data_IF_693788914503
#
_entry.id   IF_693788914503
#
_cell.length_a   1.000
_cell.length_b   1.000
_cell.length_c   1.000
_cell.angle_alpha   90.00
_cell.angle_beta   90.00
_cell.angle_gamma   90.00
#
_symmetry.space_group_name_H-M   'P 1'
#
loop_
_entity.id
_entity.type
_entity.pdbx_description
1 polymer ?
#
# COMPACT_ATOMS: atom_id res chain seq x y z
N UNK A 1 -5.74 8.01 -6.55
CA UNK A 1 -7.05 7.45 -6.32
C UNK A 1 -6.46 6.90 -4.67
N UNK A 2 -4.99 6.60 -5.16
CA UNK A 2 -4.66 5.96 -3.37
C UNK A 2 -4.44 7.10 -2.53
N UNK A 3 -4.30 8.17 -2.72
CA UNK A 3 -3.76 9.56 -1.98
C UNK A 3 -5.56 9.74 -1.49
N UNK A 4 -6.84 9.41 -2.49
CA UNK A 4 -7.86 9.73 -1.61
C UNK A 4 -8.28 8.99 -0.97
N UNK A 5 -7.88 7.51 -0.91
CA UNK A 5 -8.25 6.39 0.37
C UNK A 5 -7.43 6.66 1.72
N UNK A 6 -6.31 6.86 1.34
CA UNK A 6 -5.51 7.08 3.15
C UNK A 6 -6.22 9.09 3.24
N UNK A 7 -6.80 9.66 2.83
CA UNK A 7 -7.61 10.77 3.09
C UNK A 7 -8.63 10.56 3.49
N UNK A 8 -9.57 9.62 3.54
CA UNK A 8 -10.36 8.54 3.56
C UNK A 8 -10.34 7.80 4.80
N UNK A 9 -9.07 7.35 5.30
CA UNK A 9 -8.88 6.71 6.39
C UNK A 9 -8.89 7.99 7.65
N UNK A 10 -8.27 8.96 7.44
CA UNK A 10 -7.67 9.81 8.34
C UNK A 10 -9.22 10.43 8.59
N UNK A 11 -10.10 10.91 7.85
CA UNK A 11 -11.12 11.46 8.14
C UNK A 11 -12.24 10.60 8.54
N UNK A 12 -12.02 9.57 8.38
CA UNK A 12 -13.16 8.31 9.03
C UNK A 12 -12.45 7.98 10.51
N UNK A 13 -11.27 7.87 10.70
CA UNK A 13 -10.63 8.32 11.95
C UNK A 13 -10.75 9.56 12.47
N UNK A 14 -11.47 10.51 12.14
CA UNK A 14 -11.56 11.54 12.38
C UNK A 14 -12.94 12.07 12.68
N UNK A 15 -14.02 11.32 11.98
CA UNK A 15 -15.54 11.54 12.15
C UNK A 15 -15.65 10.35 13.44
N UNK A 16 -14.98 9.19 13.34
CA UNK A 16 -15.66 8.08 14.33
C UNK A 16 -14.81 8.86 15.76
N UNK A 17 -14.05 9.09 15.88
CA UNK A 17 -13.70 10.50 16.83
C UNK A 17 -14.54 11.24 17.66
N UNK A 18 -15.04 12.23 16.36
CA UNK A 18 -16.18 12.98 16.59
C UNK A 18 -17.53 12.08 16.95
N UNK A 19 -18.01 11.31 16.13
CA UNK A 19 -19.22 10.36 16.17
C UNK A 19 -19.20 10.13 17.84
N UNK A 20 -17.99 9.45 18.34
CA UNK A 20 -18.13 8.78 19.79
C UNK A 20 -18.28 9.87 20.87
N UNK A 21 -17.59 11.18 20.79
CA UNK A 21 -17.77 11.84 21.41
C UNK A 21 -19.02 13.15 21.65
N UNK A 22 -19.78 12.83 20.82
CA UNK A 22 -21.00 12.97 20.27
C UNK A 22 -21.98 12.35 20.97
N UNK A 23 -22.00 10.94 20.95
CA UNK A 23 -22.57 10.00 21.48
C UNK A 23 -22.68 9.67 22.48
N UNK A 24 -21.19 10.40 23.32
CA UNK A 24 -20.92 9.99 24.95
C UNK A 24 -21.73 11.46 25.36
N UNK A 25 -22.10 12.68 24.72
CA UNK A 25 -22.11 14.35 24.98
C UNK A 25 -24.42 13.99 24.83
N UNK A 26 -25.06 13.05 23.92
CA UNK A 26 -26.24 12.96 23.93
C UNK A 26 -26.54 11.63 25.29
N UNK A 27 -28.33 12.46 25.67
CA UNK A 27 -28.76 11.80 26.11
C UNK A 27 -29.07 10.13 25.60
N UNK A 28 -29.32 9.16 26.12
CA UNK A 28 -29.74 7.87 25.29
C UNK A 28 -31.10 8.03 24.76
N UNK A 29 -31.98 8.70 25.15
CA UNK A 29 -33.07 8.55 24.70
C UNK A 29 -33.43 9.58 23.10
N UNK A 30 -32.36 10.36 23.27
CA UNK A 30 -32.26 11.02 21.59
C UNK A 30 -31.23 10.63 20.79
N UNK A 31 -30.50 9.63 21.05
CA UNK A 31 -29.64 8.74 20.49
C UNK A 31 -30.45 8.04 20.05
N UNK A 32 -31.21 7.19 20.36
CA UNK A 32 -31.92 5.86 19.74
C UNK A 32 -32.97 6.90 18.44
N UNK A 33 -33.12 8.32 18.76
CA UNK A 33 -34.05 8.66 17.51
C UNK A 33 -32.84 9.30 16.27
N UNK A 34 -31.88 9.70 16.95
CA UNK A 34 -30.64 9.99 15.53
C UNK A 34 -29.86 8.66 14.82
N UNK A 35 -29.53 7.69 15.42
CA UNK A 35 -29.36 6.57 15.05
C UNK A 35 -29.62 5.90 14.03
N UNK A 36 -30.69 5.99 13.34
CA UNK A 36 -31.42 5.40 11.98
C UNK A 36 -30.43 5.97 10.74
N UNK A 37 -30.76 7.43 11.26
CA UNK A 37 -30.19 8.72 10.15
C UNK A 37 -28.82 8.53 10.03
N UNK A 38 -28.32 8.33 11.38
CA UNK A 38 -26.57 8.22 10.87
C UNK A 38 -26.45 7.07 10.23
N UNK A 39 -26.84 5.71 10.57
CA UNK A 39 -26.46 4.53 9.75
C UNK A 39 -26.57 5.03 8.57
N UNK A 40 -28.12 5.05 8.21
CA UNK A 40 -28.11 5.94 6.52
C UNK A 40 -27.05 6.28 5.84
N UNK A 41 -26.67 7.40 6.85
CA UNK A 41 -25.81 8.30 5.95
C UNK A 41 -24.30 8.25 6.30
N UNK A 42 -23.90 7.07 7.07
CA UNK A 42 -22.94 6.05 6.74
C UNK A 42 -22.74 5.19 5.77
N UNK A 43 -24.28 4.53 5.04
CA UNK A 43 -24.05 3.52 4.60
C UNK A 43 -23.99 4.34 2.57
N UNK A 44 -24.91 5.32 2.71
CA UNK A 44 -25.02 6.04 1.81
C UNK A 44 -23.77 7.08 1.45
N UNK A 45 -22.77 7.28 2.12
CA UNK A 45 -20.84 7.64 1.83
C UNK A 45 -20.32 6.08 1.90
N UNK A 46 -20.82 5.45 1.62
CA UNK A 46 -20.03 4.07 1.64
C UNK A 46 -19.30 3.60 2.08
N UNK A 47 -19.39 4.01 3.54
CA UNK A 47 -19.18 3.70 5.19
C UNK A 47 -19.57 2.37 5.61
N UNK A 48 -19.01 1.03 4.85
CA UNK A 48 -19.17 -0.14 5.07
C UNK A 48 -17.92 -1.30 5.41
N UNK A 49 -18.20 -1.99 5.97
CA UNK A 49 -16.69 -2.91 6.31
C UNK A 49 -16.78 -3.80 4.78
N UNK A 50 -15.49 -3.91 4.86
CA UNK A 50 -15.63 -4.60 3.74
C UNK A 50 -14.18 -5.68 4.31
N UNK A 51 -14.16 -7.49 3.57
CA UNK A 51 -13.00 -7.96 3.61
C UNK A 51 -11.90 -7.27 3.19
N UNK A 52 -10.74 -7.73 4.16
CA UNK A 52 -9.90 -6.75 4.02
C UNK A 52 -9.02 -7.30 5.13
N UNK A 53 -7.30 -6.87 5.11
CA UNK A 53 -6.46 -6.74 6.55
C UNK A 53 -6.78 -5.49 7.44
N UNK A 54 -7.08 -6.29 8.69
CA UNK A 54 -7.22 -5.30 9.65
C UNK A 54 -5.78 -4.87 9.93
N UNK A 55 -5.16 -3.99 9.04
CA UNK A 55 -3.70 -3.10 10.01
C UNK A 55 -3.93 -2.32 10.92
N UNK A 56 -3.36 -2.59 11.97
CA UNK A 56 -3.50 -1.70 13.60
C UNK A 56 -1.82 -0.51 13.01
N UNK A 57 -1.89 0.28 12.85
CA UNK A 57 -0.26 1.33 12.37
C UNK A 57 -0.73 2.04 13.95
N UNK A 58 0.21 2.38 14.87
CA UNK A 58 0.34 2.97 16.37
C UNK A 58 0.64 4.27 15.42
N UNK A 59 -0.37 5.25 15.89
CA UNK A 59 -0.32 6.54 15.42
C UNK A 59 0.84 7.30 16.15
N UNK A 60 1.43 6.93 17.04
CA UNK A 60 2.65 7.87 17.67
C UNK A 60 3.46 7.26 17.15
N UNK A 61 4.04 6.10 16.87
CA UNK A 61 5.11 5.46 15.52
C UNK A 61 4.93 5.85 14.24
N UNK A 62 3.98 6.01 13.97
CA UNK A 62 3.65 6.74 12.86
C UNK A 62 3.94 8.62 12.37
N UNK A 63 4.15 9.19 13.49
CA UNK A 63 4.13 10.49 13.84
C UNK A 63 5.94 10.30 13.90
N UNK A 64 6.16 9.46 14.83
CA UNK A 64 7.66 9.82 15.25
C UNK A 64 8.46 9.00 13.53
N UNK A 65 8.27 8.19 12.77
CA UNK A 65 8.34 8.26 11.34
C UNK A 65 8.41 9.39 10.55
N UNK A 66 7.42 10.19 10.36
CA UNK A 66 7.28 10.97 9.65
C UNK A 66 8.06 12.10 10.04
N UNK A 67 8.24 12.58 11.43
CA UNK A 67 9.31 13.41 11.90
C UNK A 67 11.22 13.17 11.29
N UNK A 68 11.17 11.36 11.67
CA UNK A 68 12.52 11.14 11.13
C UNK A 68 12.67 11.42 9.37
N UNK A 69 11.59 10.92 9.12
CA UNK A 69 11.51 11.33 7.50
C UNK A 69 12.54 12.60 7.26
N UNK A 70 11.30 13.60 7.45
CA UNK A 70 11.21 14.93 7.05
C UNK A 70 12.79 16.00 7.71
N UNK A 71 12.92 15.44 9.35
CA UNK A 71 14.38 16.02 9.71
C UNK A 71 15.41 15.31 9.34
N UNK A 72 15.42 14.05 8.28
CA UNK A 72 16.28 13.53 7.73
C UNK A 72 17.65 12.64 8.91
N UNK A 73 16.71 12.06 9.68
CA UNK A 73 17.71 11.78 11.13
C UNK A 73 18.05 10.18 10.98
N UNK A 74 18.73 9.20 11.61
CA UNK A 74 19.02 8.39 11.38
C UNK A 74 17.92 7.67 12.65
N UNK A 75 17.49 6.47 12.45
CA UNK A 75 16.32 6.02 13.06
C UNK A 75 16.24 4.80 13.65
N UNK A 76 16.63 4.80 14.44
CA UNK A 76 16.26 2.55 14.99
C UNK A 76 15.19 2.75 15.05
N UNK A 77 14.86 1.36 14.57
CA UNK A 77 13.16 0.03 14.44
C UNK A 77 13.47 -0.37 15.21
N UNK A 78 12.67 -1.03 16.08
CA UNK A 78 12.57 -3.00 16.33
C UNK A 78 10.99 -3.16 15.90
N UNK A 79 11.45 -4.28 14.90
CA UNK A 79 10.20 -4.54 14.39
C UNK A 79 10.18 -6.36 14.13
N UNK A 80 8.88 -6.49 13.59
CA UNK A 80 8.54 -8.19 14.43
C UNK A 80 8.99 -8.62 12.66
N UNK A 81 9.94 -9.95 12.45
CA UNK A 81 10.48 -10.23 11.46
C UNK A 81 9.11 -11.34 11.06
N UNK A 82 8.84 -11.95 9.80
CA UNK A 82 8.52 -13.19 8.84
C UNK A 82 8.55 -14.19 9.82
N UNK A 83 9.62 -14.47 10.51
CA UNK A 83 9.85 -15.70 11.92
C UNK A 83 9.45 -15.31 13.31
N UNK A 84 8.58 -14.28 13.18
CA UNK A 84 7.73 -13.66 14.75
C UNK A 84 9.11 -13.14 15.57
N UNK A 85 9.95 -12.82 15.46
CA UNK A 85 11.17 -12.56 16.17
C UNK A 85 11.73 -11.10 16.16
N UNK A 86 11.32 -10.28 17.14
CA UNK A 86 11.83 -8.99 16.81
C UNK A 86 13.32 -8.75 16.79
N UNK A 87 13.37 -8.01 15.70
CA UNK A 87 14.54 -7.49 15.13
C UNK A 87 14.91 -5.96 14.96
N UNK A 88 16.17 -5.34 15.73
CA UNK A 88 16.25 -3.77 15.87
C UNK A 88 17.12 -3.29 14.97
N UNK A 89 17.12 -2.46 14.12
CA UNK A 89 17.70 -1.97 13.19
C UNK A 89 17.81 -0.59 13.00
N UNK A 90 19.33 0.30 12.59
CA UNK A 90 19.04 1.00 12.24
C UNK A 90 19.15 1.34 10.98
N UNK A 91 18.15 2.53 10.46
CA UNK A 91 17.74 2.81 9.44
C UNK A 91 17.91 4.36 8.69
N UNK A 92 18.02 4.40 7.89
CA UNK A 92 17.67 5.73 7.46
C UNK A 92 16.54 5.99 6.65
N UNK A 93 15.26 6.72 7.27
CA UNK A 93 14.04 6.66 6.39
C UNK A 93 13.98 7.81 5.26
N UNK A 94 13.65 6.67 4.08
CA UNK A 94 13.21 8.15 2.95
C UNK A 94 11.95 8.11 2.68
N UNK A 95 10.98 7.30 3.01
CA UNK A 95 9.62 8.05 2.78
C UNK A 95 7.99 6.74 2.53
N UNK A 96 7.00 7.33 2.76
CA UNK A 96 5.97 5.61 2.77
C UNK A 96 5.27 5.29 1.59
N UNK A 97 5.11 4.20 1.36
CA UNK A 97 4.50 3.60 0.19
C UNK A 97 2.84 3.51 1.16
N UNK A 98 2.08 3.66 0.48
CA UNK A 98 0.62 3.46 0.46
C UNK A 98 -0.26 2.64 -0.10
N UNK A 99 -1.00 1.52 0.18
CA UNK A 99 -1.47 0.75 -0.77
C UNK A 99 -2.14 -0.24 0.16
N UNK A 100 -2.57 -2.07 -0.20
CA UNK A 100 -3.27 -2.30 0.21
C UNK A 100 -2.71 -2.98 1.66
N UNK A 101 -1.40 -3.02 2.32
CA UNK A 101 -0.47 -2.58 3.31
C UNK A 101 0.56 -1.48 3.51
N UNK A 102 0.65 -0.61 3.83
CA UNK A 102 1.58 0.67 4.46
C UNK A 102 3.05 -0.07 4.46
N UNK A 103 3.89 0.97 4.16
CA UNK A 103 5.21 0.25 4.38
C UNK A 103 6.22 1.58 4.73
N UNK A 104 6.75 1.49 5.46
CA UNK A 104 8.18 2.56 5.42
C UNK A 104 8.94 2.00 4.07
N UNK A 105 9.78 3.02 3.57
CA UNK A 105 10.97 2.68 2.92
C UNK A 105 11.99 3.51 3.53
N UNK A 106 13.19 2.80 3.72
CA UNK A 106 14.39 3.23 4.37
C UNK A 106 15.66 2.26 3.90
N UNK A 107 16.63 3.35 3.68
CA UNK A 107 18.24 2.69 4.05
C UNK A 107 18.40 2.19 4.85
N UNK A 108 19.11 0.53 5.10
CA UNK A 108 19.53 0.11 5.83
C UNK A 108 20.95 -0.19 5.81
N UNK A 109 21.46 0.26 7.44
CA UNK A 109 22.40 0.05 7.46
C UNK A 109 23.57 -1.26 7.18
N UNK A 110 22.43 -2.24 8.24
CA UNK A 110 22.58 -3.92 8.27
C UNK A 110 22.90 -4.62 6.41
N UNK A 111 22.02 -4.27 6.07
CA UNK A 111 22.03 -4.52 4.39
C UNK A 111 22.33 -3.93 3.32
N UNK A 112 23.17 -2.83 3.87
CA UNK A 112 23.50 -1.72 2.92
C UNK A 112 22.59 -1.47 1.23
N UNK A 113 21.70 -1.68 2.04
CA UNK A 113 20.03 -1.32 0.68
C UNK A 113 19.10 -1.10 1.09
N UNK A 114 18.26 -0.33 0.37
CA UNK A 114 17.04 0.25 0.77
C UNK A 114 15.66 -0.98 0.89
N UNK A 115 14.80 -1.25 1.89
CA UNK A 115 14.18 -2.10 2.14
C UNK A 115 12.65 -1.28 2.62
N UNK A 116 11.67 -2.34 2.30
CA UNK A 116 10.07 -2.29 2.71
C UNK A 116 10.00 -2.86 4.14
N UNK A 117 9.71 -1.62 5.19
CA UNK A 117 9.30 -2.06 6.39
C UNK A 117 7.97 -1.98 6.90
N UNK A 118 6.68 -2.99 7.06
CA UNK A 118 5.78 -3.04 7.15
C UNK A 118 5.32 -2.38 8.39
N UNK A 119 4.52 -1.24 8.01
CA UNK A 119 4.16 0.19 9.28
C UNK A 119 3.89 -0.79 10.63
N UNK A 120 2.47 -1.70 10.19
CA UNK A 120 2.11 -2.96 11.40
C UNK A 120 2.87 -3.38 12.19
N UNK A 121 3.97 -4.14 11.79
CA UNK A 121 5.25 -4.54 12.25
C UNK A 121 5.94 -3.95 12.91
N UNK A 122 6.18 -2.48 12.70
CA UNK A 122 6.85 -1.74 13.80
C UNK A 122 6.50 -1.38 15.22
N UNK A 123 6.95 -2.29 15.83
CA UNK A 123 6.74 -1.85 17.77
C UNK A 123 7.37 -0.93 18.35
N UNK A 124 8.94 -0.27 18.32
CA UNK A 124 9.53 0.35 18.81
C UNK A 124 10.06 1.42 17.99
N UNK A 125 10.46 2.68 18.26
CA UNK A 125 10.94 3.71 17.32
C UNK A 125 11.83 4.66 18.18
N UNK A 126 13.12 4.67 18.10
CA UNK A 126 14.03 5.72 18.69
C UNK A 126 14.68 6.93 17.87
N UNK A 127 14.34 7.93 17.10
CA UNK A 127 15.14 9.45 17.15
C UNK A 127 16.33 9.42 17.44
N UNK A 128 17.36 9.01 16.73
CA UNK A 128 18.89 9.38 17.06
C UNK A 128 19.30 11.03 16.53
N UNK A 129 19.87 11.61 17.11
CA UNK A 129 20.38 12.76 17.04
C UNK A 129 21.88 12.57 16.29
N UNK A 130 21.53 11.81 15.15
CA UNK A 130 22.08 12.09 13.92
C UNK A 130 21.52 12.35 12.73
N UNK A 131 22.03 12.81 11.74
CA UNK A 131 21.69 13.31 10.37
C UNK A 131 22.50 11.97 9.65
N UNK A 132 21.27 11.96 8.14
CA UNK A 132 22.11 11.49 6.95
C UNK A 132 22.03 12.16 5.71
N UNK A 133 22.81 11.73 5.12
CA UNK A 133 22.41 13.05 3.64
C UNK A 133 22.00 12.53 2.57
N UNK A 134 20.65 12.49 2.52
CA UNK A 134 19.57 11.94 1.37
C UNK A 134 20.31 11.86 0.13
N UNK A 135 20.42 10.43 -0.15
CA UNK A 135 21.21 10.17 -1.75
C UNK A 135 20.73 11.00 -2.75
N UNK A 136 20.72 12.16 -3.54
CA UNK A 136 19.87 12.49 -4.33
C UNK A 136 19.68 12.28 -5.65
N UNK A 137 20.20 10.96 -5.81
CA UNK A 137 19.79 10.32 -7.35
C UNK A 137 19.00 9.51 -7.05
N UNK A 138 18.31 9.37 -5.31
CA UNK A 138 17.10 8.06 -5.09
C UNK A 138 15.83 9.29 -4.99
N UNK A 139 15.13 8.78 -5.83
CA UNK A 139 13.48 8.46 -5.94
C UNK A 139 12.82 7.79 -5.81
N UNK A 140 11.56 7.68 -4.79
CA UNK A 140 10.99 7.30 -4.24
C UNK A 140 9.90 6.37 -5.07
N UNK A 141 9.72 7.44 -6.18
CA UNK A 141 9.03 6.89 -7.46
C UNK A 141 9.27 6.11 -8.22
N UNK A 142 10.67 6.18 -8.36
CA UNK A 142 11.89 5.29 -9.39
C UNK A 142 11.67 3.90 -8.93
N UNK A 143 12.08 4.35 -7.51
CA UNK A 143 12.61 2.78 -6.78
C UNK A 143 11.08 1.77 -6.63
N UNK A 144 10.15 2.41 -6.31
CA UNK A 144 8.62 1.66 -6.69
C UNK A 144 8.28 1.60 -7.85
N UNK A 145 8.77 1.83 -9.11
CA UNK A 145 7.97 1.70 -10.11
C UNK A 145 9.08 0.33 -10.59
N UNK A 146 10.30 -0.24 -9.67
CA UNK A 146 10.63 -1.57 -10.24
C UNK A 146 9.75 -2.88 -10.06
N UNK A 147 8.93 -2.67 -9.21
CA UNK A 147 8.16 -3.71 -8.53
C UNK A 147 6.92 -3.14 -8.70
N UNK A 148 5.74 -4.47 -9.42
CA UNK A 148 4.69 -4.54 -9.12
C UNK A 148 3.97 -4.19 -7.84
N UNK A 149 4.75 -4.88 -6.73
CA UNK A 149 4.44 -4.58 -5.57
C UNK A 149 5.86 -3.85 -4.71
N UNK A 150 5.83 -5.09 -3.63
CA UNK A 150 6.79 -4.87 -2.38
C UNK A 150 7.61 -6.06 -2.90
N UNK A 151 7.69 -6.81 -3.15
CA UNK A 151 8.96 -7.71 -3.86
C UNK A 151 9.79 -6.71 -5.04
N UNK A 152 10.94 -6.91 -3.99
CA UNK A 152 12.07 -6.73 -4.92
C UNK A 152 12.97 -7.40 -5.89
N UNK A 153 12.69 -7.80 -7.17
CA UNK A 153 13.40 -8.34 -7.87
C UNK A 153 13.98 -7.83 -8.92
N UNK A 154 14.53 -8.59 -9.79
CA UNK A 154 15.26 -8.03 -11.19
C UNK A 154 14.30 -7.37 -12.05
N UNK A 155 13.81 -6.07 -13.02
CA UNK A 155 12.34 -5.96 -13.13
C UNK A 155 12.88 -6.74 -15.15
N UNK A 156 11.81 -7.11 -14.97
CA UNK A 156 11.76 -7.96 -16.35
C UNK A 156 10.19 -7.43 -17.78
N UNK A 157 10.08 -7.87 -18.28
CA UNK A 157 9.03 -7.59 -19.56
C UNK A 157 8.05 -8.30 -19.43
N UNK A 158 6.51 -7.44 -19.11
CA UNK A 158 5.28 -8.17 -18.83
C UNK A 158 4.74 -7.87 -19.76
N UNK A 159 3.84 -8.70 -20.25
CA UNK A 159 2.78 -8.93 -21.24
C UNK A 159 1.72 -9.65 -21.21
N UNK A 160 0.33 -9.21 -20.67
CA UNK A 160 -0.82 -9.47 -20.20
C UNK A 160 -1.84 -9.58 -21.08
N UNK A 161 -2.35 -10.60 -21.80
CA UNK A 161 -3.59 -10.38 -22.20
C UNK A 161 -5.26 -10.66 -22.02
N UNK A 162 -5.96 -9.87 -21.59
CA UNK A 162 -7.23 -9.86 -21.13
C UNK A 162 -8.53 -10.53 -22.43
N UNK A 163 -9.14 -11.36 -22.47
CA UNK A 163 -10.14 -11.67 -22.97
C UNK A 163 -11.39 -10.23 -22.95
N UNK A 164 -12.21 -10.26 -24.04
CA UNK A 164 -12.72 -9.24 -24.62
C UNK A 164 -13.52 -8.72 -23.90
N UNK A 165 -14.22 -10.04 -22.68
CA UNK A 165 -15.09 -10.26 -21.92
C UNK A 165 -15.01 -9.01 -21.13
N UNK A 166 -13.24 -8.37 -20.05
CA UNK A 166 -13.39 -8.35 -18.67
C UNK A 166 -11.98 -6.90 -19.53
N UNK A 167 -12.62 -7.05 -20.89
CA UNK A 167 -10.93 -6.31 -21.69
C UNK A 167 -11.53 -4.46 -20.81
N UNK A 168 -12.86 -4.01 -20.65
CA UNK A 168 -13.20 -2.65 -20.48
C UNK A 168 -12.98 -2.92 -19.09
N UNK A 169 -12.76 -3.52 -18.12
CA UNK A 169 -12.35 -3.26 -16.58
C UNK A 169 -10.89 -3.48 -16.77
N UNK A 170 -10.30 -3.85 -17.06
CA UNK A 170 -8.90 -4.40 -17.21
C UNK A 170 -8.54 -3.04 -17.82
N UNK A 171 -8.51 -2.33 -18.85
CA UNK A 171 -8.44 -0.66 -19.46
C UNK A 171 -8.53 0.02 -18.34
N UNK A 172 -9.48 0.36 -17.32
CA UNK A 172 -9.70 1.04 -15.80
C UNK A 172 -8.60 0.66 -14.92
N UNK A 173 -8.11 -0.29 -15.05
CA UNK A 173 -7.24 -1.05 -13.74
C UNK A 173 -5.92 -0.03 -14.11
N UNK A 174 -5.20 0.19 -13.13
CA UNK A 174 -3.95 0.86 -12.84
C UNK A 174 -3.02 -0.40 -12.29
N UNK A 175 -2.50 -1.13 -13.38
CA UNK A 175 -1.45 -2.13 -13.28
C UNK A 175 -0.12 -1.70 -12.85
N UNK A 176 0.14 -0.83 -13.70
CA UNK A 176 1.85 -0.46 -13.00
C UNK A 176 1.62 1.08 -13.53
N UNK A 177 2.56 2.02 -13.13
CA UNK A 177 2.51 3.61 -13.17
C UNK A 177 3.21 3.89 -14.85
N UNK A 178 4.56 2.56 -15.38
CA UNK A 178 4.37 2.68 -16.81
C UNK A 178 3.49 1.73 -17.50
N UNK A 179 2.07 0.96 -17.47
CA UNK A 179 1.89 0.85 -18.63
C UNK A 179 1.51 1.13 -19.67
N UNK A 180 1.36 0.87 -20.73
CA UNK A 180 0.67 0.87 -21.87
C UNK A 180 -0.36 -0.33 -22.49
N UNK A 181 -1.71 0.41 -22.62
CA UNK A 181 -2.74 -0.49 -23.01
C UNK A 181 -2.71 -0.51 -24.08
N UNK A 182 -3.09 -1.72 -25.12
CA UNK A 182 -2.99 -1.87 -26.34
C UNK A 182 -4.84 -2.52 -26.98
N UNK A 183 -5.55 -2.02 -27.06
CA UNK A 183 -7.39 -2.76 -27.50
C UNK A 183 -6.85 -3.27 -28.65
N UNK A 184 -6.70 -4.65 -28.64
CA UNK A 184 -6.76 -5.54 -30.20
C UNK A 184 -8.11 -5.16 -31.05
N UNK A 185 -8.13 -5.97 -32.27
CA UNK A 185 -9.28 -5.73 -33.21
C UNK A 185 -10.24 -6.68 -32.96
N UNK A 186 -9.49 -7.72 -32.08
CA UNK A 186 -10.86 -8.79 -31.50
C UNK A 186 -11.73 -8.67 -30.35
N UNK A 187 -11.26 -7.14 -29.80
CA UNK A 187 -11.83 -6.78 -28.37
C UNK A 187 -10.79 -7.25 -27.34
N UNK A 188 -9.94 -7.90 -27.47
CA UNK A 188 -8.78 -8.29 -26.36
C UNK A 188 -8.20 -6.99 -25.94
N UNK A 189 -7.69 -6.97 -24.51
CA UNK A 189 -6.65 -5.83 -23.99
C UNK A 189 -5.56 -6.44 -24.01
N UNK A 190 -4.06 -5.85 -24.49
CA UNK A 190 -2.91 -6.04 -24.07
C UNK A 190 -2.39 -5.27 -23.52
N UNK A 191 -2.02 -5.28 -22.05
CA UNK A 191 -1.36 -4.63 -20.93
C UNK A 191 0.31 -5.31 -21.03
N UNK A 192 1.12 -4.47 -21.27
CA UNK A 192 1.96 -3.75 -21.02
C UNK A 192 3.15 -3.30 -20.36
N UNK A 193 4.13 -3.43 -19.16
CA UNK A 193 4.80 -2.78 -18.50
C UNK A 193 6.28 -3.69 -18.15
N UNK A 194 7.30 -2.91 -17.93
CA UNK A 194 8.82 -3.69 -16.94
C UNK A 194 8.48 -3.22 -15.18
N UNK A 195 8.66 -4.99 -14.86
CA UNK A 195 8.57 -4.78 -13.24
C UNK A 195 9.40 -5.86 -12.96
N UNK A 196 9.43 -6.31 -11.57
CA UNK A 196 9.70 -7.37 -10.54
C UNK A 196 8.66 -7.70 -9.91
N UNK A 197 8.99 -8.46 -9.28
CA UNK A 197 7.24 -9.05 -8.66
C UNK A 197 6.76 -9.78 -8.36
N UNK A 198 7.06 -11.22 -9.34
CA UNK A 198 6.17 -12.50 -9.71
C UNK A 198 5.34 -12.70 -8.96
N UNK A 199 5.88 -12.55 -7.83
CA UNK A 199 5.06 -13.92 -6.79
C UNK A 199 3.65 -12.58 -6.57
N UNK A 200 3.56 -11.55 -6.38
CA UNK A 200 2.28 -10.32 -6.31
C UNK A 200 1.99 -10.54 -7.74
N UNK A 201 2.21 -10.23 -8.45
CA UNK A 201 1.39 -10.45 -10.12
C UNK A 201 0.59 -11.85 -10.07
N UNK A 202 1.41 -12.74 -9.44
CA UNK A 202 0.36 -14.06 -9.64
C UNK A 202 -0.75 -13.72 -8.79
N UNK A 203 -0.51 -13.73 -7.58
CA UNK A 203 -1.82 -13.28 -6.29
C UNK A 203 -2.57 -12.28 -7.56
N UNK A 204 -2.12 -11.21 -8.29
CA UNK A 204 -3.04 -10.16 -8.89
C UNK A 204 -4.30 -11.27 -10.02
N UNK A 205 -2.96 -11.61 -10.82
CA UNK A 205 -3.56 -12.14 -11.94
C UNK A 205 -4.55 -13.46 -11.44
N UNK A 206 -4.94 -14.10 -10.53
CA UNK A 206 -5.93 -14.86 -10.06
C UNK A 206 -7.00 -14.15 -9.47
N UNK A 207 -7.41 -12.91 -9.20
CA UNK A 207 -8.59 -12.83 -9.41
C UNK A 207 -8.94 -12.41 -10.96
N UNK A 208 -8.32 -12.32 -11.49
CA UNK A 208 -9.02 -12.32 -13.23
C UNK A 208 -9.34 -14.19 -13.62
N UNK A 209 -9.15 -14.95 -13.14
CA UNK A 209 -9.61 -16.19 -13.62
C UNK A 209 -8.36 -16.66 -15.07
N UNK A 210 -9.73 -17.17 -15.77
CA UNK A 210 -9.19 -17.70 -17.57
C UNK A 210 -9.34 -16.18 -18.06
N UNK A 211 -10.07 -15.21 -17.50
CA UNK A 211 -9.79 -13.84 -18.67
C UNK A 211 -7.96 -13.22 -18.70
N UNK A 212 -7.42 -13.82 -18.60
CA UNK A 212 -5.94 -13.67 -18.45
C UNK A 212 -4.80 -14.48 -19.04
N UNK A 213 -4.41 -14.18 -19.55
CA UNK A 213 -3.13 -14.62 -20.36
C UNK A 213 -1.62 -13.92 -20.07
N UNK A 214 -1.01 -14.94 -19.77
CA UNK A 214 0.59 -14.18 -19.42
C UNK A 214 1.16 -14.61 -21.35
N UNK A 215 1.46 -13.68 -21.40
CA UNK A 215 2.13 -13.39 -23.03
C UNK A 215 3.86 -13.66 -22.51
N UNK A 216 4.32 -12.85 -21.64
CA UNK A 216 5.71 -12.60 -21.15
C UNK A 216 5.42 -12.30 -19.21
N UNK A 217 6.65 -12.64 -18.97
CA UNK A 217 7.87 -13.89 -19.67
C UNK A 217 6.87 -15.29 -20.33
N UNK A 218 7.50 -15.92 -21.10
CA UNK A 218 7.12 -17.16 -21.72
C UNK A 218 7.23 -18.75 -21.03
N UNK A 219 8.30 -18.27 -19.87
CA UNK A 219 8.53 -19.13 -18.89
C UNK A 219 7.64 -19.12 -17.65
N UNK A 220 6.53 -18.60 -17.76
CA UNK A 220 5.51 -18.23 -16.37
C UNK A 220 4.70 -19.40 -15.57
N UNK A 221 4.57 -20.16 -16.26
CA UNK A 221 4.28 -21.38 -15.68
C UNK A 221 4.78 -22.48 -15.62
N UNK A 222 6.10 -22.12 -15.93
CA UNK A 222 7.48 -23.49 -16.46
C UNK A 222 7.91 -23.20 -14.11
N UNK A 223 7.35 -24.44 -13.95
CA UNK A 223 8.28 -24.27 -12.73
C UNK A 223 9.34 -25.28 -12.24
#
# INVERSE_FOLDING_TARGET
RLLKQNKLEDKFILLSNVYNKIKASIKPATYHKISPDTEALLEAEGFVLRPGPKLHINAEILNKLKEAVLSCKKTEITYKTPNGKNSTQLIEPYGFLYGNKHYLVAFSDYSQDFRYYPLHKINKIKILDKYFTRDENFSLQKYTEKSFGVYQEKPFEVEWLFSPDVADDAEQFLFHPTQQLIRNKDGSLTVKFKAGGRLEMDWHLYTWGDNVKVIKPTDWYKK
#
